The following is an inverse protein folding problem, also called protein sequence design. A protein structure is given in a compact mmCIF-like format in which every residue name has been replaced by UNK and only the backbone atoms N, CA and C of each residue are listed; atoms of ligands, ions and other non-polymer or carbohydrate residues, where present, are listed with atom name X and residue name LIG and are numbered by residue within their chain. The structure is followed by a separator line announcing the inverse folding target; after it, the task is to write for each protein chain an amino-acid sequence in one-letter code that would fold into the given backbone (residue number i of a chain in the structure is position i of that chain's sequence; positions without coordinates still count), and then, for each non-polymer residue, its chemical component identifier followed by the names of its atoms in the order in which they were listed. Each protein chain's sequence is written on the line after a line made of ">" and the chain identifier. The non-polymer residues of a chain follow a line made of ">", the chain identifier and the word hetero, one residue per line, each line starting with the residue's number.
data_IF_795790865975
#
_entry.id   IF_795790865975
#
_cell.length_a   1.000
_cell.length_b   1.000
_cell.length_c   1.000
_cell.angle_alpha   90.00
_cell.angle_beta   90.00
_cell.angle_gamma   90.00
#
_symmetry.space_group_name_H-M   'P 1'
#
loop_
_entity.id
_entity.type
_entity.pdbx_description
1 polymer ?
#
# COMPACT_ATOMS: atom_id res chain seq x y z
N UNK A 1 -34.35 -5.38 11.11
CA UNK A 1 -33.78 -7.05 11.09
C UNK A 1 -34.45 -7.33 9.77
N UNK A 2 -33.28 -7.60 9.08
CA UNK A 2 -33.33 -8.46 6.90
C UNK A 2 -32.54 -9.07 7.38
N UNK A 3 -32.93 -10.31 6.83
CA UNK A 3 -32.45 -12.10 6.65
C UNK A 3 -32.67 -12.04 5.10
N UNK A 4 -31.57 -12.66 4.66
CA UNK A 4 -31.48 -12.99 3.68
C UNK A 4 -30.72 -14.76 3.55
N UNK A 5 -31.35 -15.11 2.42
CA UNK A 5 -31.48 -16.23 2.10
C UNK A 5 -32.30 -17.58 3.15
N UNK A 6 -31.82 -18.74 2.58
CA UNK A 6 -32.43 -20.19 3.71
C UNK A 6 -31.76 -20.40 4.79
N UNK A 7 -32.18 -20.36 6.03
CA UNK A 7 -31.15 -20.68 7.65
C UNK A 7 -30.87 -22.13 7.07
N UNK A 8 -32.37 -22.92 6.81
CA UNK A 8 -32.19 -24.53 6.98
C UNK A 8 -31.50 -24.83 6.04
N UNK A 9 -30.62 -24.48 4.99
CA UNK A 9 -30.32 -25.15 4.16
C UNK A 9 -28.57 -24.12 4.14
N UNK A 10 -28.32 -23.57 4.43
CA UNK A 10 -27.52 -22.88 4.75
C UNK A 10 -26.07 -23.53 5.38
N UNK A 11 -25.13 -23.66 4.83
CA UNK A 11 -23.80 -24.28 4.98
C UNK A 11 -22.86 -23.02 6.25
N UNK A 12 -23.06 -21.56 5.18
CA UNK A 12 -22.88 -20.37 6.20
C UNK A 12 -24.08 -19.42 6.66
N UNK A 13 -23.69 -19.31 8.02
CA UNK A 13 -24.58 -18.41 8.52
C UNK A 13 -23.66 -16.92 9.05
N UNK A 14 -24.24 -15.75 8.05
CA UNK A 14 -23.45 -14.08 8.49
C UNK A 14 -24.55 -13.94 9.64
N UNK A 15 -24.40 -13.43 10.68
CA UNK A 15 -24.99 -12.32 11.21
C UNK A 15 -24.33 -11.03 11.21
N UNK A 16 -24.80 -9.64 10.64
CA UNK A 16 -24.22 -8.63 10.63
C UNK A 16 -24.78 -7.63 11.60
N UNK A 17 -24.19 -6.88 12.45
CA UNK A 17 -25.02 -5.77 13.36
C UNK A 17 -24.32 -4.35 12.62
N UNK A 18 -24.92 -3.38 11.91
CA UNK A 18 -24.54 -2.17 11.40
C UNK A 18 -24.87 -0.89 11.37
N UNK A 19 -24.01 0.18 11.71
CA UNK A 19 -24.22 1.54 12.15
C UNK A 19 -24.77 2.11 10.50
N UNK A 20 -25.69 1.95 9.84
CA UNK A 20 -25.93 3.00 8.34
C UNK A 20 -25.03 3.80 8.30
N UNK A 21 -24.77 5.01 9.35
CA UNK A 21 -24.29 5.89 9.21
C UNK A 21 -22.83 6.09 9.25
N UNK A 22 -21.95 4.56 9.53
CA UNK A 22 -20.86 4.60 9.70
C UNK A 22 -20.21 4.49 7.98
N UNK A 23 -19.02 5.41 8.07
CA UNK A 23 -18.30 4.66 6.53
C UNK A 23 -17.70 3.10 6.87
N UNK A 24 -17.61 2.51 7.47
CA UNK A 24 -17.39 1.11 7.57
C UNK A 24 -18.64 0.43 7.28
N UNK A 25 -20.08 1.01 7.14
CA UNK A 25 -21.05 0.35 6.79
C UNK A 25 -20.76 0.11 5.35
N UNK A 26 -20.24 1.59 4.56
CA UNK A 26 -20.41 1.43 2.97
C UNK A 26 -19.69 0.54 2.39
N UNK A 27 -18.57 0.01 3.21
CA UNK A 27 -17.75 -1.03 2.61
C UNK A 27 -18.61 -2.48 2.96
N UNK A 28 -18.85 -2.73 3.79
CA UNK A 28 -19.14 -3.95 4.37
C UNK A 28 -20.62 -3.90 3.84
N UNK A 29 -21.32 -3.09 3.42
CA UNK A 29 -22.92 -3.44 3.05
C UNK A 29 -22.41 -3.88 1.24
N UNK A 30 -21.28 -3.10 0.56
CA UNK A 30 -21.35 -3.40 -0.68
C UNK A 30 -20.68 -4.84 -0.64
N UNK A 31 -19.90 -5.08 0.22
CA UNK A 31 -19.29 -6.57 0.26
C UNK A 31 -20.64 -7.70 0.90
N UNK A 32 -21.48 -7.47 1.41
CA UNK A 32 -22.62 -8.48 1.55
C UNK A 32 -23.46 -8.36 0.69
N UNK A 33 -23.84 -7.27 0.01
CA UNK A 33 -24.36 -7.27 -1.18
C UNK A 33 -24.16 -8.15 -2.48
N UNK A 34 -22.87 -8.40 -2.70
CA UNK A 34 -21.77 -8.88 -3.38
C UNK A 34 -22.08 -10.76 -3.06
N UNK A 35 -21.76 -10.43 -1.76
CA UNK A 35 -21.78 -12.18 -1.09
C UNK A 35 -23.25 -12.70 -1.49
N UNK A 36 -24.31 -11.90 -0.93
CA UNK A 36 -25.68 -12.45 -1.45
C UNK A 36 -26.22 -12.07 -2.90
N UNK A 37 -25.70 -11.85 -3.78
CA UNK A 37 -26.23 -11.24 -5.19
C UNK A 37 -25.84 -12.79 -5.98
N UNK A 38 -25.00 -13.65 -5.73
CA UNK A 38 -24.39 -15.03 -6.30
C UNK A 38 -25.20 -15.58 -7.01
N UNK A 39 -26.68 -15.32 -7.15
CA UNK A 39 -27.44 -15.51 -8.61
C UNK A 39 -28.42 -14.42 -8.83
N UNK A 40 -28.06 -13.15 -10.00
CA UNK A 40 -29.20 -12.74 -10.25
C UNK A 40 -28.96 -12.18 -11.73
N UNK A 41 -29.31 -12.63 -12.97
CA UNK A 41 -28.97 -12.09 -14.44
C UNK A 41 -30.75 -11.05 -14.49
N UNK A 42 -30.80 -10.20 -14.94
CA UNK A 42 -31.71 -9.18 -15.37
C UNK A 42 -33.00 -9.25 -14.30
N UNK A 43 -32.65 -7.53 -13.60
CA UNK A 43 -33.72 -6.42 -13.33
C UNK A 43 -33.40 -4.99 -13.29
N UNK A 44 -33.57 -3.85 -14.30
CA UNK A 44 -33.27 -2.59 -14.23
C UNK A 44 -34.06 -2.28 -13.31
N UNK A 45 -33.11 -1.05 -12.23
CA UNK A 45 -33.09 -0.34 -11.92
C UNK A 45 -33.75 -0.25 -10.11
N UNK A 46 -33.69 0.78 -9.24
CA UNK A 46 -33.83 1.06 -8.02
C UNK A 46 -33.82 0.13 -6.75
N UNK A 47 -32.82 0.27 -5.82
CA UNK A 47 -32.56 0.54 -4.87
C UNK A 47 -33.26 -0.39 -4.08
N UNK A 48 -31.98 -1.04 -2.64
CA UNK A 48 -32.41 -2.21 -1.83
C UNK A 48 -33.38 -3.56 -2.00
N UNK A 49 -32.70 -4.32 -2.59
CA UNK A 49 -33.14 -5.68 -2.16
C UNK A 49 -33.18 -6.37 -3.74
N UNK A 50 -31.79 -7.45 -3.60
CA UNK A 50 -32.12 -8.60 -4.70
C UNK A 50 -30.77 -9.59 -4.07
N UNK A 51 -30.90 -9.69 -2.76
CA UNK A 51 -29.72 -10.40 -2.06
C UNK A 51 -30.15 -11.79 -2.02
N UNK A 52 -29.94 -12.86 -3.12
CA UNK A 52 -30.02 -14.33 -2.54
C UNK A 52 -29.20 -15.00 -3.84
N UNK A 53 -28.24 -15.65 -4.10
CA UNK A 53 -27.98 -16.93 -4.19
C UNK A 53 -26.65 -17.39 -4.83
N UNK A 54 -25.79 -17.51 -3.58
CA UNK A 54 -24.63 -18.49 -3.21
C UNK A 54 -25.84 -19.87 -2.38
N UNK A 55 -25.60 -20.55 -3.49
CA UNK A 55 -26.62 -21.91 -2.99
C UNK A 55 -26.42 -22.03 -0.93
N UNK A 56 -26.60 -22.19 -0.19
CA UNK A 56 -26.15 -22.71 1.25
C UNK A 56 -25.38 -21.05 2.02
N UNK A 57 -25.80 -19.89 2.03
CA UNK A 57 -25.32 -18.76 2.55
C UNK A 57 -27.01 -18.42 3.24
N UNK A 58 -26.27 -17.79 4.65
CA UNK A 58 -27.82 -17.32 5.43
C UNK A 58 -27.37 -16.06 5.91
N UNK A 59 -27.72 -14.67 5.77
CA UNK A 59 -27.48 -13.37 6.03
C UNK A 59 -28.37 -13.03 6.89
N UNK A 60 -28.07 -12.11 8.35
CA UNK A 60 -28.83 -11.59 9.26
C UNK A 60 -28.52 -10.16 9.56
N UNK A 61 -29.02 -9.21 8.97
CA UNK A 61 -28.77 -7.94 9.28
C UNK A 61 -29.49 -7.37 10.13
N UNK A 62 -28.78 -6.79 11.71
CA UNK A 62 -29.21 -6.29 12.21
C UNK A 62 -29.09 -4.19 11.97
N UNK A 63 -29.66 -3.05 12.19
CA UNK A 63 -29.59 -2.04 11.58
C UNK A 63 -29.15 -1.62 12.79
N UNK A 64 -28.07 -0.84 13.48
CA UNK A 64 -28.04 -0.06 14.75
C UNK A 64 -27.80 1.58 14.89
N UNK A 65 -28.02 2.26 14.54
CA UNK A 65 -27.63 3.59 14.51
C UNK A 65 -27.44 4.25 15.64
N UNK A 66 -26.74 5.05 15.39
CA UNK A 66 -26.50 5.89 16.58
C UNK A 66 -27.17 7.53 16.44
N UNK A 67 -28.27 7.21 17.95
CA UNK A 67 -29.39 8.30 18.25
C UNK A 67 -28.89 9.65 18.38
N UNK A 68 -27.68 10.29 18.94
CA UNK A 68 -27.16 11.38 19.39
C UNK A 68 -25.90 11.52 18.50
N UNK A 69 -26.12 12.46 16.87
CA UNK A 69 -24.77 12.95 15.93
C UNK A 69 -24.31 14.39 16.28
N UNK A 70 -23.56 14.86 16.74
CA UNK A 70 -22.86 15.82 16.61
C UNK A 70 -22.56 16.41 15.51
N UNK A 71 -21.88 15.50 14.13
CA UNK A 71 -21.85 16.47 13.06
C UNK A 71 -22.01 15.06 12.05
N UNK A 72 -22.08 15.81 10.50
CA UNK A 72 -22.62 14.96 9.58
C UNK A 72 -21.70 13.55 9.57
N UNK A 73 -21.86 12.47 9.87
CA UNK A 73 -21.51 11.38 9.94
C UNK A 73 -20.54 10.67 8.68
N UNK A 74 -21.38 11.02 7.37
CA UNK A 74 -21.03 10.67 6.20
C UNK A 74 -20.06 11.96 5.32
N UNK A 75 -18.95 11.65 5.27
CA UNK A 75 -18.14 12.25 4.44
C UNK A 75 -17.20 12.42 3.20
N UNK A 76 -17.77 11.55 2.78
CA UNK A 76 -17.29 10.51 1.13
C UNK A 76 -18.16 10.01 0.71
N UNK A 77 -18.34 9.90 -0.89
CA UNK A 77 -18.33 9.03 -1.36
C UNK A 77 -18.03 7.51 -1.56
N UNK A 78 -18.63 6.39 -1.60
CA UNK A 78 -17.96 5.50 -1.82
C UNK A 78 -18.50 4.22 -2.72
N UNK A 79 -17.60 3.39 -3.61
CA UNK A 79 -18.00 2.71 -4.41
C UNK A 79 -16.92 1.08 -4.38
N UNK A 80 -17.68 0.55 -4.03
CA UNK A 80 -16.76 -0.92 -4.06
C UNK A 80 -16.81 -1.71 -5.83
N UNK A 81 -15.07 -2.10 -5.92
CA UNK A 81 -15.74 -2.59 -7.34
C UNK A 81 -15.21 -4.17 -7.08
N UNK A 82 -16.07 -4.69 -7.37
CA UNK A 82 -15.86 -6.40 -7.16
C UNK A 82 -17.59 -6.73 -8.49
N UNK A 83 -17.86 -7.22 -9.04
CA UNK A 83 -18.33 -7.86 -9.75
C UNK A 83 -18.77 -9.37 -9.53
N UNK A 84 -19.95 -10.23 -9.72
CA UNK A 84 -20.00 -11.05 -9.73
C UNK A 84 -18.97 -12.18 -10.93
N UNK A 85 -19.58 -11.81 -12.28
CA UNK A 85 -19.04 -12.58 -13.17
C UNK A 85 -18.01 -11.25 -14.09
N UNK A 86 -17.52 -12.50 -15.00
CA UNK A 86 -16.67 -11.78 -15.94
C UNK A 86 -17.57 -11.48 -17.00
N UNK A 87 -17.47 -9.51 -16.84
CA UNK A 87 -17.98 -8.92 -18.49
C UNK A 87 -17.08 -9.28 -19.55
N UNK A 88 -17.50 -8.92 -20.40
CA UNK A 88 -16.94 -9.15 -21.56
C UNK A 88 -17.68 -8.13 -22.55
N UNK A 89 -16.59 -7.09 -23.77
CA UNK A 89 -17.27 -5.84 -24.39
C UNK A 89 -17.81 -7.09 -25.71
N UNK A 90 -17.99 -5.92 -26.80
CA UNK A 90 -18.68 -6.06 -27.44
C UNK A 90 -17.52 -7.06 -28.40
N UNK A 91 -15.73 -7.18 -28.12
CA UNK A 91 -15.40 -7.77 -29.08
C UNK A 91 -14.66 -9.28 -28.40
N UNK A 92 -15.46 -9.08 -27.34
CA UNK A 92 -15.43 -10.53 -26.42
C UNK A 92 -14.03 -10.31 -25.70
N UNK A 93 -13.91 -8.76 -25.99
CA UNK A 93 -12.67 -8.86 -24.23
C UNK A 93 -12.99 -8.94 -23.11
N UNK A 94 -12.47 -8.93 -21.90
CA UNK A 94 -13.11 -8.96 -20.61
C UNK A 94 -13.04 -7.43 -19.99
N UNK A 95 -13.77 -7.01 -19.96
CA UNK A 95 -14.36 -5.80 -19.56
C UNK A 95 -13.82 -5.52 -17.78
N UNK A 96 -12.60 -4.36 -17.82
CA UNK A 96 -12.16 -3.87 -16.63
C UNK A 96 -12.41 -3.33 -15.41
N UNK A 97 -12.97 -3.94 -14.59
CA UNK A 97 -13.59 -3.09 -12.98
C UNK A 97 -13.36 -2.08 -12.90
N UNK A 98 -14.45 -1.54 -13.15
CA UNK A 98 -14.23 0.20 -12.61
C UNK A 98 -15.35 0.89 -12.10
N UNK A 99 -14.95 2.26 -11.07
CA UNK A 99 -15.63 2.74 -10.28
C UNK A 99 -16.22 3.89 -10.84
N UNK A 100 -17.42 3.65 -11.26
CA UNK A 100 -18.27 4.82 -11.46
C UNK A 100 -18.98 5.75 -10.67
N UNK A 101 -19.01 6.76 -10.46
CA UNK A 101 -19.32 7.90 -9.69
C UNK A 101 -20.21 9.11 -10.83
N UNK A 102 -21.60 9.03 -11.10
CA UNK A 102 -22.60 9.60 -11.41
C UNK A 102 -23.25 10.81 -11.00
N UNK A 103 -23.42 11.86 -11.08
CA UNK A 103 -24.30 13.14 -10.04
C UNK A 103 -23.19 13.80 -9.15
N UNK A 104 -22.06 13.66 -9.23
CA UNK A 104 -21.00 14.26 -8.05
C UNK A 104 -21.34 15.51 -8.26
N UNK A 105 -21.55 16.38 -6.59
CA UNK A 105 -21.45 17.55 -6.45
C UNK A 105 -20.16 18.25 -7.33
N UNK A 106 -20.98 19.63 -7.84
CA UNK A 106 -19.16 20.22 -8.99
C UNK A 106 -18.58 21.02 -7.48
N UNK A 107 -19.14 22.07 -7.19
CA UNK A 107 -18.68 22.97 -5.86
C UNK A 107 -18.00 22.11 -4.98
N UNK A 108 -18.11 21.33 -4.20
CA UNK A 108 -17.18 20.54 -3.13
C UNK A 108 -15.60 20.05 -3.96
N UNK A 109 -14.73 20.92 -2.97
CA UNK A 109 -13.43 19.87 -3.31
C UNK A 109 -13.45 18.75 -2.30
N UNK A 110 -13.08 17.67 -3.62
CA UNK A 110 -13.03 16.51 -3.33
C UNK A 110 -11.67 16.00 -3.86
N UNK A 111 -11.43 14.94 -2.73
CA UNK A 111 -9.94 13.85 -2.75
C UNK A 111 -10.44 12.62 -3.26
N UNK A 112 -9.77 11.68 -4.33
CA UNK A 112 -9.81 10.52 -4.83
C UNK A 112 -8.70 9.62 -3.69
N UNK A 113 -9.60 8.81 -3.17
CA UNK A 113 -9.12 8.02 -2.08
C UNK A 113 -9.29 6.33 -2.66
N UNK A 114 -7.94 5.72 -2.91
CA UNK A 114 -8.06 4.16 -2.93
C UNK A 114 -8.44 3.14 -1.60
N UNK A 115 -9.11 3.04 -1.46
CA UNK A 115 -9.57 1.51 -0.27
C UNK A 115 -9.33 0.26 -0.63
N UNK A 116 -8.05 0.15 -0.38
CA UNK A 116 -7.41 -1.33 -0.93
C UNK A 116 -6.97 -1.93 0.12
N UNK A 117 -6.74 -3.46 0.46
CA UNK A 117 -5.89 -4.16 1.15
C UNK A 117 -4.59 -4.27 1.73
N UNK A 118 -4.30 -4.09 2.96
CA UNK A 118 -2.99 -3.14 3.32
C UNK A 118 -2.03 -3.91 2.63
N UNK A 119 -1.71 -4.74 2.10
CA UNK A 119 -0.60 -5.96 1.38
C UNK A 119 -0.49 -5.17 -0.20
N UNK A 120 -1.80 -4.66 -0.73
CA UNK A 120 -1.18 -3.41 -1.53
C UNK A 120 -0.87 -2.14 -1.93
N UNK A 121 0.55 -2.15 -2.33
CA UNK A 121 0.86 -0.48 -3.00
C UNK A 121 0.29 -0.43 -4.94
N UNK A 122 -0.51 0.63 -4.45
CA UNK A 122 -1.69 0.93 -5.73
C UNK A 122 -1.09 2.81 -5.76
N UNK A 123 -1.03 2.79 -7.31
CA UNK A 123 0.04 3.99 -7.56
C UNK A 123 -1.28 4.72 -8.94
N UNK A 124 -1.33 6.01 -9.11
CA UNK A 124 -1.97 6.25 -10.06
C UNK A 124 -1.08 6.30 -11.16
N UNK A 125 -1.62 5.94 -12.72
CA UNK A 125 -0.43 5.77 -13.72
C UNK A 125 -0.93 6.77 -14.87
N UNK A 126 -2.72 7.06 -14.81
CA UNK A 126 -3.73 8.35 -15.77
C UNK A 126 -3.79 9.03 -14.68
N UNK A 127 -3.97 9.96 -14.76
CA UNK A 127 -4.86 10.89 -14.76
C UNK A 127 -4.83 12.20 -15.09
N UNK A 128 -6.21 12.29 -15.50
CA UNK A 128 -6.02 13.77 -16.33
C UNK A 128 -6.17 15.16 -15.23
N UNK A 129 -6.48 15.38 -14.13
CA UNK A 129 -6.67 16.13 -13.07
C UNK A 129 -5.23 15.72 -11.84
N UNK A 130 -5.83 17.13 -10.93
CA UNK A 130 -5.07 16.64 -9.67
C UNK A 130 -6.43 16.00 -8.72
N UNK A 131 -6.08 14.62 -7.96
CA UNK A 131 -6.90 13.73 -7.95
C UNK A 131 -6.96 13.93 -6.25
N UNK A 132 -5.76 15.10 -5.13
CA UNK A 132 -6.21 15.45 -4.20
C UNK A 132 -7.01 16.26 -4.11
N UNK A 133 -7.29 17.61 -5.14
CA UNK A 133 -7.88 18.70 -5.08
C UNK A 133 -8.99 18.66 -6.36
N UNK A 134 -9.81 17.78 -6.43
CA UNK A 134 -10.81 17.66 -7.18
C UNK A 134 -12.24 18.61 -7.02
N UNK A 135 -12.33 20.16 -7.92
CA UNK A 135 -13.50 20.27 -7.94
C UNK A 135 -13.95 20.79 -8.81
N UNK A 136 -14.94 20.13 -9.56
CA UNK A 136 -15.80 19.93 -11.13
C UNK A 136 -16.03 21.10 -11.22
N UNK A 137 -16.74 22.00 -10.30
CA UNK A 137 -16.81 23.32 -10.92
C UNK A 137 -15.73 24.10 -11.87
N UNK A 138 -14.76 23.92 -11.60
CA UNK A 138 -13.31 24.50 -12.13
C UNK A 138 -12.85 23.50 -13.79
N UNK A 139 -13.59 22.57 -14.08
CA UNK A 139 -13.53 22.37 -14.83
C UNK A 139 -14.51 22.89 -16.20
N UNK A 140 -13.81 22.85 -17.30
CA UNK A 140 -13.93 23.94 -18.65
C UNK A 140 -15.42 22.55 -19.18
N UNK A 141 -16.03 23.44 -20.13
CA UNK A 141 -17.60 22.81 -20.33
C UNK A 141 -17.49 20.98 -20.93
N UNK A 142 -15.95 21.40 -22.14
CA UNK A 142 -15.99 19.65 -22.52
C UNK A 142 -15.28 18.83 -21.36
N UNK A 143 -14.53 18.94 -20.89
CA UNK A 143 -14.23 18.55 -19.27
C UNK A 143 -15.13 18.01 -18.58
N UNK A 144 -16.23 18.76 -18.38
CA UNK A 144 -17.48 18.25 -17.27
C UNK A 144 -18.16 17.23 -17.88
N UNK A 145 -18.34 17.33 -19.04
CA UNK A 145 -19.05 16.91 -20.27
C UNK A 145 -18.13 14.85 -20.52
N UNK A 146 -17.32 15.53 -20.26
CA UNK A 146 -16.11 13.88 -20.21
C UNK A 146 -16.35 13.21 -18.70
N UNK A 147 -16.51 13.88 -17.98
CA UNK A 147 -15.84 13.65 -16.68
C UNK A 147 -14.15 13.89 -16.31
N UNK A 148 -13.89 13.06 -15.24
CA UNK A 148 -12.60 12.43 -14.74
C UNK A 148 -12.38 11.21 -14.62
N UNK A 149 -11.10 10.78 -15.24
CA UNK A 149 -11.23 9.76 -15.32
C UNK A 149 -9.55 9.60 -15.00
N UNK A 150 -9.31 8.16 -14.08
CA UNK A 150 -8.07 8.37 -13.24
C UNK A 150 -7.97 6.83 -13.48
N UNK A 151 -6.40 6.24 -13.99
CA UNK A 151 -6.23 4.82 -13.62
C UNK A 151 -4.94 4.42 -12.64
N UNK A 152 -5.39 3.71 -12.07
CA UNK A 152 -4.26 3.05 -10.99
C UNK A 152 -3.87 1.69 -11.58
N UNK A 153 -2.82 1.81 -10.88
CA UNK A 153 -1.90 -0.01 -10.96
C UNK A 153 -1.80 -0.39 -9.73
N UNK A 154 -2.07 -1.49 -9.49
CA UNK A 154 -1.33 -2.59 -8.26
C UNK A 154 0.16 -2.82 -9.04
N UNK A 155 1.14 -1.62 -8.30
CA UNK A 155 2.02 -1.80 -8.62
C UNK A 155 3.42 -3.15 -7.91
N UNK A 156 3.24 -3.16 -6.71
CA UNK A 156 3.36 -4.27 -5.71
C UNK A 156 2.71 -5.10 -4.95
N UNK A 157 2.55 -6.27 -4.38
CA UNK A 157 2.54 -6.84 -3.17
C UNK A 157 3.73 -6.72 -2.05
N UNK A 158 3.10 -6.17 -0.47
CA UNK A 158 4.04 -6.71 0.46
C UNK A 158 4.04 -7.97 1.03
N UNK A 159 5.37 -8.57 1.18
CA UNK A 159 5.89 -8.95 1.88
C UNK A 159 6.11 -8.66 3.37
N UNK A 160 5.20 -8.55 4.43
CA UNK A 160 5.47 -8.48 5.93
C UNK A 160 6.35 -9.49 6.45
N UNK A 161 6.80 -9.05 7.63
CA UNK A 161 7.58 -10.23 8.60
C UNK A 161 7.74 -9.02 9.43
N UNK A 162 7.93 -10.70 10.75
CA UNK A 162 8.14 -10.31 12.09
C UNK A 162 9.76 -10.95 12.38
N UNK A 163 10.89 -10.40 12.63
CA UNK A 163 11.90 -10.77 12.76
C UNK A 163 11.89 -10.93 14.24
N UNK A 164 13.10 -12.03 14.61
CA UNK A 164 13.39 -12.33 16.27
C UNK A 164 14.94 -12.74 16.04
N UNK A 165 15.76 -12.05 17.09
CA UNK A 165 17.04 -12.42 17.22
C UNK A 165 16.92 -13.78 18.63
N UNK A 166 17.29 -15.13 18.36
CA UNK A 166 16.74 -15.89 19.01
C UNK A 166 18.39 -15.94 20.40
N UNK A 167 19.09 -15.16 20.04
CA UNK A 167 20.16 -15.23 21.36
C UNK A 167 19.63 -14.27 22.06
N UNK A 168 19.69 -13.20 22.20
CA UNK A 168 18.46 -12.23 22.85
C UNK A 168 17.11 -11.91 23.09
N UNK A 169 16.22 -13.07 22.53
CA UNK A 169 15.04 -13.34 22.23
C UNK A 169 14.16 -11.66 22.40
N UNK A 170 14.95 -10.66 21.43
CA UNK A 170 13.98 -9.34 21.00
C UNK A 170 14.20 -9.31 19.56
N UNK A 171 13.74 -7.97 19.01
CA UNK A 171 13.76 -7.62 17.42
C UNK A 171 15.29 -7.02 17.36
N UNK A 172 15.56 -7.52 16.15
CA UNK A 172 16.99 -7.08 15.57
C UNK A 172 16.83 -6.21 14.72
N UNK A 173 17.00 -4.74 15.63
CA UNK A 173 16.92 -3.67 15.34
C UNK A 173 18.03 -2.98 14.40
N UNK A 174 17.72 -2.77 13.19
CA UNK A 174 18.60 -2.38 12.04
C UNK A 174 19.22 -3.28 10.91
N UNK A 175 19.19 -4.58 11.23
CA UNK A 175 19.33 -5.83 10.64
C UNK A 175 18.77 -5.56 9.35
N UNK A 176 19.56 -5.96 8.34
CA UNK A 176 19.27 -5.96 6.81
C UNK A 176 18.79 -7.31 5.90
N UNK A 177 18.01 -7.18 5.58
CA UNK A 177 17.48 -8.31 4.84
C UNK A 177 17.33 -7.71 3.17
N UNK A 178 17.35 -9.00 2.40
CA UNK A 178 17.59 -8.66 0.84
C UNK A 178 17.15 -9.85 0.42
N UNK A 179 15.99 -9.10 -0.54
CA UNK A 179 15.16 -10.30 -1.24
C UNK A 179 15.43 -10.80 -2.30
N UNK A 180 15.87 -11.61 -3.25
CA UNK A 180 16.04 -12.20 -4.40
C UNK A 180 15.51 -13.32 -5.13
N UNK A 181 16.06 -13.47 -6.36
CA UNK A 181 15.76 -14.48 -7.37
C UNK A 181 17.01 -15.52 -7.66
N UNK A 182 16.78 -16.48 -7.77
CA UNK A 182 18.31 -17.10 -7.75
C UNK A 182 19.11 -16.70 -9.50
N UNK A 183 18.08 -15.73 -10.27
CA UNK A 183 18.80 -15.20 -11.16
C UNK A 183 19.40 -13.94 -10.86
N UNK A 184 18.55 -13.13 -9.97
CA UNK A 184 19.23 -11.63 -9.40
C UNK A 184 18.77 -11.92 -7.86
N UNK A 185 20.17 -12.16 -7.30
CA UNK A 185 19.83 -12.28 -5.69
C UNK A 185 19.94 -11.09 -4.90
N UNK A 186 20.01 -9.92 -5.29
CA UNK A 186 19.45 -8.47 -4.78
C UNK A 186 18.52 -8.08 -5.56
N UNK A 187 17.10 -8.23 -5.73
CA UNK A 187 16.24 -7.09 -5.75
C UNK A 187 15.70 -6.00 -5.14
N UNK A 188 15.67 -6.50 -3.95
CA UNK A 188 14.91 -5.18 -3.08
C UNK A 188 15.27 -5.80 -1.75
N UNK A 189 15.86 -4.67 -0.71
CA UNK A 189 16.51 -4.39 0.45
C UNK A 189 15.50 -3.74 1.64
N UNK A 190 15.36 -4.47 2.88
CA UNK A 190 14.77 -3.94 3.92
C UNK A 190 15.68 -3.88 5.24
N UNK A 191 15.52 -3.16 6.33
CA UNK A 191 15.53 -3.05 7.70
C UNK A 191 14.52 -3.56 8.59
N UNK A 192 15.01 -3.93 9.81
CA UNK A 192 14.37 -4.48 10.79
C UNK A 192 14.01 -3.12 11.51
N UNK A 193 12.87 -3.02 11.85
CA UNK A 193 12.79 -2.09 13.10
C UNK A 193 12.76 -2.24 14.72
N UNK A 194 13.12 -1.89 15.60
CA UNK A 194 12.70 -2.00 16.51
C UNK A 194 11.33 -2.59 16.72
N UNK A 195 10.21 -1.55 16.71
CA UNK A 195 8.94 -2.12 17.16
C UNK A 195 8.69 -3.41 16.44
N UNK A 196 8.32 -4.71 17.37
CA UNK A 196 8.09 -5.79 17.02
C UNK A 196 8.77 -6.67 15.55
N UNK A 197 9.86 -6.05 15.57
CA UNK A 197 10.90 -6.59 14.51
C UNK A 197 10.30 -6.36 12.87
N UNK A 198 9.34 -5.42 13.04
CA UNK A 198 8.31 -5.44 11.65
C UNK A 198 9.75 -5.18 10.95
N UNK A 199 9.49 -5.61 9.29
CA UNK A 199 10.06 -5.99 8.03
C UNK A 199 8.74 -5.67 6.92
N UNK A 200 9.16 -4.98 5.75
CA UNK A 200 8.17 -4.99 4.57
C UNK A 200 8.74 -4.91 3.30
N UNK A 201 8.95 -5.89 2.52
CA UNK A 201 9.07 -6.26 0.91
C UNK A 201 8.55 -5.96 -0.03
N UNK A 202 8.80 -5.25 -1.39
CA UNK A 202 8.11 -4.86 -2.11
C UNK A 202 8.27 -5.74 -3.15
N UNK A 203 7.53 -6.84 -3.48
CA UNK A 203 7.56 -7.79 -4.57
C UNK A 203 6.39 -7.64 -5.32
N UNK A 204 6.46 -8.88 -6.40
CA UNK A 204 5.05 -9.27 -7.49
C UNK A 204 5.07 -10.52 -7.21
N UNK A 205 4.19 -11.53 -7.70
CA UNK A 205 3.85 -12.62 -7.38
C UNK A 205 5.08 -13.57 -8.11
N UNK A 206 5.67 -14.54 -7.19
CA UNK A 206 6.61 -15.23 -7.49
C UNK A 206 7.47 -15.97 -6.66
N UNK A 207 8.21 -16.90 -6.87
CA UNK A 207 9.61 -17.53 -5.39
C UNK A 207 10.73 -16.41 -5.36
N UNK A 208 10.88 -16.20 -4.26
CA UNK A 208 12.21 -15.60 -3.60
C UNK A 208 12.84 -15.77 -2.47
N UNK A 209 14.11 -15.81 -2.40
CA UNK A 209 15.30 -16.08 -1.85
C UNK A 209 15.67 -15.14 -0.55
N UNK A 210 15.01 -15.49 0.28
CA UNK A 210 15.57 -14.40 1.63
C UNK A 210 16.87 -14.49 2.06
N UNK A 211 17.84 -13.70 2.06
CA UNK A 211 19.40 -13.27 3.03
C UNK A 211 19.68 -12.85 2.95
N UNK A 212 20.57 -12.26 4.46
CA UNK A 212 21.03 -11.22 4.92
C UNK A 212 21.96 -10.26 3.85
N UNK A 213 21.55 -8.64 4.12
CA UNK A 213 22.84 -8.23 3.47
C UNK A 213 24.44 -7.88 3.73
N UNK A 214 24.88 -8.40 2.50
CA UNK A 214 26.50 -8.25 2.51
C UNK A 214 26.61 -7.09 3.95
N UNK A 215 27.92 -7.34 4.28
CA UNK A 215 28.37 -6.70 5.34
C UNK A 215 27.73 -6.98 7.12
N UNK A 216 27.88 -5.85 7.84
CA UNK A 216 27.59 -6.07 9.01
C UNK A 216 26.54 -6.91 9.71
N UNK A 217 25.38 -6.95 8.65
CA UNK A 217 24.00 -7.48 9.28
C UNK A 217 24.90 -9.20 8.89
N UNK A 218 25.39 -9.20 7.58
CA UNK A 218 25.83 -10.98 7.56
C UNK A 218 27.14 -11.46 8.68
N UNK A 219 27.96 -10.36 8.86
CA UNK A 219 28.95 -10.59 9.98
C UNK A 219 28.78 -11.24 11.34
N UNK A 220 27.38 -10.50 11.52
CA UNK A 220 26.87 -10.63 13.10
C UNK A 220 26.03 -11.52 13.02
N UNK A 221 25.20 -12.18 12.36
CA UNK A 221 23.57 -12.76 12.19
C UNK A 221 24.02 -13.93 11.37
N UNK A 222 23.33 -15.13 11.55
CA UNK A 222 23.02 -16.43 10.86
C UNK A 222 21.48 -16.17 10.40
N UNK A 223 20.66 -16.61 9.83
CA UNK A 223 19.17 -16.42 9.48
C UNK A 223 18.94 -18.10 10.10
N UNK A 224 18.71 -18.58 11.05
CA UNK A 224 17.96 -19.73 11.84
C UNK A 224 16.49 -20.28 10.70
N UNK A 225 15.57 -19.67 10.46
CA UNK A 225 14.51 -19.90 9.51
C UNK A 225 14.03 -18.51 9.19
N UNK A 226 13.46 -18.46 7.69
CA UNK A 226 13.21 -17.81 7.10
C UNK A 226 11.68 -17.49 7.51
N UNK A 227 10.99 -18.11 7.95
CA UNK A 227 9.64 -18.22 9.50
C UNK A 227 8.43 -18.36 8.07
N UNK A 228 8.37 -18.54 7.19
CA UNK A 228 7.67 -19.16 5.89
C UNK A 228 6.62 -20.14 6.10
N UNK A 229 6.72 -20.69 7.08
CA UNK A 229 5.72 -21.36 7.35
C UNK A 229 5.14 -20.89 8.75
N UNK A 230 4.76 -19.33 9.11
CA UNK A 230 4.33 -18.67 10.29
C UNK A 230 5.54 -18.65 11.60
N UNK A 231 4.82 -18.96 12.80
CA UNK A 231 5.56 -18.48 14.06
C UNK A 231 6.42 -19.44 14.31
N UNK A 232 6.13 -20.67 14.38
CA UNK A 232 6.77 -21.90 14.88
C UNK A 232 7.58 -22.73 13.52
N UNK A 233 7.80 -21.70 12.07
CA UNK A 233 8.35 -22.31 11.23
C UNK A 233 9.55 -23.29 11.30
N UNK A 234 10.27 -24.13 10.27
CA UNK A 234 11.02 -25.13 10.77
C UNK A 234 12.26 -24.09 10.70
N UNK A 235 13.43 -25.29 10.47
CA UNK A 235 15.01 -24.77 10.12
C UNK A 235 15.27 -24.15 8.44
N UNK A 236 16.17 -23.19 8.50
CA UNK A 236 16.47 -23.27 6.69
C UNK A 236 17.11 -24.66 5.95
N UNK A 237 17.99 -25.26 7.31
CA UNK A 237 18.73 -26.65 6.76
C UNK A 237 17.10 -28.09 6.38
N UNK A 238 16.45 -27.60 6.89
CA UNK A 238 15.09 -28.35 6.22
C UNK A 238 14.19 -27.75 5.49
N UNK A 239 13.77 -26.27 5.32
CA UNK A 239 12.99 -25.42 4.37
C UNK A 239 13.60 -24.84 3.55
N UNK A 240 15.06 -24.46 3.09
CA UNK A 240 15.43 -24.05 2.47
C UNK A 240 15.37 -21.98 3.03
N UNK A 241 16.29 -21.08 2.00
CA UNK A 241 15.64 -19.70 2.12
C UNK A 241 14.55 -19.28 1.44
N UNK A 242 13.21 -19.85 0.75
CA UNK A 242 12.57 -19.72 0.02
C UNK A 242 10.99 -18.88 0.48
N UNK A 243 10.73 -17.78 0.06
CA UNK A 243 9.60 -16.93 0.35
C UNK A 243 8.50 -16.95 -1.23
N UNK A 244 7.29 -17.33 -0.83
CA UNK A 244 6.34 -17.26 -2.35
C UNK A 244 5.36 -16.85 -1.89
N UNK A 245 5.24 -15.49 -3.01
CA UNK A 245 3.93 -15.05 -2.91
C UNK A 245 3.17 -15.06 -4.07
N UNK A 246 2.07 -15.76 -3.93
CA UNK A 246 1.16 -16.25 -4.17
C UNK A 246 0.24 -16.00 -4.30
N UNK A 247 -0.39 -15.19 -3.30
CA UNK A 247 -2.13 -14.21 -2.79
C UNK A 247 -2.29 -13.04 -3.17
N UNK A 248 -2.67 -12.47 -3.23
CA UNK A 248 -2.94 -10.94 -3.40
C UNK A 248 -3.45 -10.41 -1.44
N UNK A 249 -3.57 -11.31 -0.87
CA UNK A 249 -3.26 -10.80 0.55
C UNK A 249 -1.70 -10.78 1.08
N UNK A 250 -0.87 -10.79 0.33
CA UNK A 250 0.74 -10.52 0.66
C UNK A 250 0.85 -12.09 1.04
N UNK A 251 2.35 -11.65 1.67
CA UNK A 251 2.64 -12.89 2.82
C UNK A 251 3.19 -12.28 4.13
N UNK A 252 2.84 -12.66 5.42
CA UNK A 252 3.45 -12.22 6.34
C UNK A 252 4.60 -13.92 7.04
N UNK A 253 5.54 -13.33 6.74
CA UNK A 253 6.92 -14.03 7.72
C UNK A 253 7.01 -13.80 9.18
N UNK A 254 7.71 -14.78 9.44
CA UNK A 254 8.31 -14.67 10.84
C UNK A 254 10.04 -14.97 11.08
N UNK A 255 10.97 -14.43 10.49
CA UNK A 255 12.32 -14.75 10.53
C UNK A 255 12.58 -14.88 11.76
N UNK A 256 14.07 -16.06 11.81
CA UNK A 256 14.88 -16.16 13.32
C UNK A 256 15.93 -15.99 13.04
N UNK A 257 16.43 -15.01 13.68
CA UNK A 257 17.75 -15.22 13.54
C UNK A 257 18.68 -15.11 14.79
N UNK A 258 20.27 -15.68 14.79
CA UNK A 258 21.27 -16.14 15.60
C UNK A 258 22.31 -15.44 15.64
N UNK A 259 23.05 -14.55 16.64
CA UNK A 259 24.54 -14.18 16.88
C UNK A 259 25.65 -15.10 16.23
N UNK A 260 26.35 -14.75 16.20
CA UNK A 260 27.47 -16.14 15.08
C UNK A 260 28.22 -15.67 16.64
N UNK A 261 28.91 -17.10 16.66
CA UNK A 261 29.85 -17.30 17.70
C UNK A 261 30.81 -16.35 18.25
N UNK A 262 30.84 -15.42 19.66
CA UNK A 262 31.95 -14.15 19.77
C UNK A 262 31.17 -13.04 19.16
N UNK A 263 30.23 -12.87 18.49
CA UNK A 263 29.50 -11.86 18.06
C UNK A 263 28.49 -11.29 19.21
N UNK A 264 28.10 -11.61 19.76
CA UNK A 264 27.14 -11.63 21.01
C UNK A 264 27.24 -9.89 21.81
N UNK A 265 28.15 -9.36 21.74
CA UNK A 265 28.11 -8.26 22.18
C UNK A 265 28.16 -7.05 21.01
N UNK A 266 28.39 -7.52 19.84
CA UNK A 266 28.17 -6.49 18.73
C UNK A 266 26.73 -5.70 18.33
N UNK A 267 26.85 -4.28 18.23
CA UNK A 267 25.55 -3.87 18.06
C UNK A 267 26.00 -3.66 16.38
N UNK A 268 24.83 -3.86 15.83
CA UNK A 268 24.29 -3.11 14.43
C UNK A 268 23.98 -1.92 13.96
N UNK A 269 23.91 -0.90 15.24
CA UNK A 269 24.23 0.22 14.83
C UNK A 269 25.57 0.72 15.72
N UNK A 270 26.11 1.72 14.94
CA UNK A 270 27.33 2.40 15.86
C UNK A 270 26.90 3.23 16.47
N UNK A 271 27.00 2.91 18.27
CA UNK A 271 26.25 3.82 19.13
C UNK A 271 27.54 4.92 18.94
N UNK A 272 26.36 6.14 18.63
CA UNK A 272 26.71 7.71 18.40
C UNK A 272 26.93 8.35 19.75
N UNK A 273 28.03 7.52 20.49
CA UNK A 273 28.93 8.33 21.76
C UNK A 273 29.97 8.38 21.38
N UNK A 274 30.23 9.66 21.26
CA UNK A 274 31.49 10.54 21.10
C UNK A 274 32.50 10.00 20.83
N UNK A 275 33.15 10.80 19.55
CA UNK A 275 33.95 11.55 19.13
C UNK A 275 34.21 12.65 18.31
N UNK A 276 33.88 13.58 18.63
CA UNK A 276 34.72 14.59 17.60
C UNK A 276 36.29 14.57 17.05
N UNK A 277 36.05 14.78 16.12
CA UNK A 277 37.95 14.61 14.97
C UNK A 277 37.54 13.38 14.63
N UNK A 278 37.28 13.04 13.25
CA UNK A 278 37.96 12.71 12.00
C UNK A 278 36.51 12.63 10.74
N UNK A 279 37.30 13.45 9.97
CA UNK A 279 36.16 13.13 8.44
C UNK A 279 35.88 11.58 7.83
N UNK A 280 34.78 11.08 8.05
CA UNK A 280 34.51 10.27 7.32
C UNK A 280 32.80 10.57 6.53
N UNK A 281 32.68 11.02 5.64
CA UNK A 281 31.93 11.24 4.85
C UNK A 281 31.46 10.56 3.77
N UNK A 282 31.18 9.47 4.71
CA UNK A 282 30.99 8.12 3.03
C UNK A 282 29.40 7.41 3.24
N UNK A 283 29.20 7.08 4.43
CA UNK A 283 28.17 6.56 4.83
C UNK A 283 26.58 6.93 5.11
N UNK A 284 26.20 8.39 5.34
CA UNK A 284 25.36 8.84 5.31
C UNK A 284 25.02 9.65 4.07
N UNK A 285 25.86 9.56 2.97
CA UNK A 285 25.34 9.30 1.45
C UNK A 285 24.69 8.30 0.84
N UNK A 286 25.00 7.29 1.45
CA UNK A 286 24.38 5.85 0.50
C UNK A 286 22.87 5.79 1.10
N UNK A 287 23.13 6.02 2.63
CA UNK A 287 21.65 6.02 3.05
C UNK A 287 21.10 7.44 2.67
N UNK A 288 21.23 8.55 2.58
CA UNK A 288 20.20 9.34 1.60
C UNK A 288 19.99 8.98 0.47
N UNK A 289 20.77 8.24 -0.45
CA UNK A 289 20.32 7.97 -2.11
C UNK A 289 19.48 6.70 -1.93
N UNK A 290 19.58 5.76 -0.75
CA UNK A 290 18.12 5.30 -0.90
C UNK A 290 16.77 5.33 -0.42
N UNK A 291 16.89 6.20 0.78
CA UNK A 291 16.16 6.90 1.27
C UNK A 291 15.09 7.78 0.22
N UNK A 292 16.10 9.05 -0.82
CA UNK A 292 15.59 9.92 -1.70
C UNK A 292 14.82 9.05 -2.62
N UNK A 293 14.73 7.47 -2.86
CA UNK A 293 14.28 6.88 -3.57
C UNK A 293 13.09 6.52 -3.51
N UNK A 294 12.61 6.56 -2.11
CA UNK A 294 11.54 6.27 -1.29
C UNK A 294 10.61 6.80 -0.93
N UNK A 295 10.72 8.36 -1.70
CA UNK A 295 9.40 9.50 -1.34
C UNK A 295 9.22 9.67 -2.74
N UNK A 296 7.86 9.69 -2.80
CA UNK A 296 7.27 10.28 -4.10
C UNK A 296 7.57 11.65 -4.50
N UNK A 297 7.73 12.37 -5.57
CA UNK A 297 8.28 13.66 -5.42
C UNK A 297 7.48 14.44 -5.29
N UNK A 298 7.08 14.90 -4.93
CA UNK A 298 7.05 16.83 -4.04
C UNK A 298 8.22 18.05 -4.84
N UNK A 299 8.30 18.04 -6.16
CA UNK A 299 8.58 19.18 -6.76
C UNK A 299 8.57 20.28 -6.14
N UNK A 300 10.23 20.66 -5.62
CA UNK A 300 10.77 21.75 -5.75
C UNK A 300 11.76 22.73 -6.27
N UNK A 301 11.44 23.38 -7.08
CA UNK A 301 12.16 24.26 -8.32
C UNK A 301 12.98 24.88 -7.92
N UNK A 302 14.26 24.86 -7.64
CA UNK A 302 15.45 25.64 -7.13
C UNK A 302 15.85 26.08 -8.36
N UNK A 303 15.92 27.43 -8.91
CA UNK A 303 16.34 28.56 -9.72
C UNK A 303 18.35 28.27 -9.38
N UNK A 304 18.86 28.17 -10.41
CA UNK A 304 20.44 27.95 -10.41
C UNK A 304 20.92 29.00 -11.47
N UNK A 305 21.29 30.08 -10.31
CA UNK A 305 22.32 31.49 -10.84
C UNK A 305 23.02 31.03 -12.02
N UNK A 306 22.98 32.10 -12.62
CA UNK A 306 24.14 32.51 -13.67
C UNK A 306 25.57 33.01 -13.35
N UNK A 307 26.42 32.45 -13.43
CA UNK A 307 28.16 33.01 -13.33
C UNK A 307 28.10 34.40 -13.43
N UNK A 308 29.05 34.82 -12.41
CA UNK A 308 29.79 36.44 -13.00
C UNK A 308 30.56 36.31 -14.12
N UNK A 309 30.73 37.12 -15.03
CA UNK A 309 31.73 37.15 -15.84
C UNK A 309 31.95 39.01 -15.33
N UNK A 310 33.90 38.93 -14.96
CA UNK A 310 33.84 40.20 -14.54
C UNK A 310 34.96 41.20 -15.53
N UNK A 311 34.56 42.40 -15.22
CA UNK A 311 35.40 43.92 -15.99
C UNK A 311 35.22 43.94 -17.33
N UNK A 312 34.70 44.95 -17.77
CA UNK A 312 35.98 46.00 -18.41
C UNK A 312 35.18 47.50 -18.62
N UNK A 313 35.96 48.49 -17.71
CA UNK A 313 35.19 49.71 -17.57
C UNK A 313 35.59 50.72 -18.81
N UNK A 314 35.23 51.40 -19.66
CA UNK A 314 35.19 52.53 -20.35
C UNK A 314 33.87 53.26 -19.92
N UNK A 315 34.58 54.57 -19.49
CA UNK A 315 33.51 56.06 -19.76
C UNK A 315 34.40 56.66 -20.50
N UNK A 316 33.54 57.37 -21.50
CA UNK A 316 33.57 59.05 -21.24
C UNK A 316 31.93 59.14 -21.92
N UNK A 317 31.42 60.04 -21.03
CA UNK A 317 31.36 61.61 -20.97
C UNK A 317 30.57 62.66 -21.91
N UNK A 318 29.73 63.17 -21.85
CA UNK A 318 28.75 64.55 -22.56
C UNK A 318 27.84 64.07 -23.74
N UNK A 319 26.87 64.93 -23.98
CA UNK A 319 25.94 65.91 -23.65
C UNK A 319 24.71 65.80 -23.79
N UNK A 320 23.80 66.89 -23.04
CA UNK A 320 22.59 67.74 -23.36
C UNK A 320 21.41 67.48 -24.55
N UNK A 321 20.23 67.53 -23.68
CA UNK A 321 19.14 67.89 -24.25
C UNK A 321 18.76 68.28 -25.68
N UNK A 322 17.74 67.31 -25.91
CA UNK A 322 16.31 67.85 -26.66
C UNK A 322 15.63 67.15 -26.28
#
# INVERSE_FOLDING_TARGET
>A
RIAVGNESTAYYQFGAIIDPLSEFAQKTAAVLEVCCMMKIYNILYIGVIALSKVDGVYIEIYLNPLQSLKELPLKRFYRYVFDEELHFDATGQIERPSAYFTNVPEDPLLTLGMDVISPWLVRPVVADQDLDNLRLANLDAKQRAKGVTAVFELRNILIEGHCRDTTINGPPRGLQFVLGTASYPALVDTIVMANLGYLQLKANPGVFELSLREGRSKEIYDIESVGSEGWLSRSVEEIGYDVVLNTFEGVVIYPRVSRKPGKEKDNLLEDTTETEDTEDAGIWSSIKSSLILLLPGTGFGALKNRSRLRRRRIKPKSTSSQ
#
